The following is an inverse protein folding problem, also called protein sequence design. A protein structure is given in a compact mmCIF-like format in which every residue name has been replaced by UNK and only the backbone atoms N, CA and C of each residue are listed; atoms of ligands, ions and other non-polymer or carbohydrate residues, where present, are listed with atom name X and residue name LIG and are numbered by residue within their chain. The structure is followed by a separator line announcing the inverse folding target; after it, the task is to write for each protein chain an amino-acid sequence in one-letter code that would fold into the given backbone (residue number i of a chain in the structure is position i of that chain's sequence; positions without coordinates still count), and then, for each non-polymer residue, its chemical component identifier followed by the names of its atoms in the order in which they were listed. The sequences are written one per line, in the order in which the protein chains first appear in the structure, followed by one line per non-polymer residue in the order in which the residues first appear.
data_IF_732812905556
#
_entry.id   IF_732812905556
#
_cell.length_a   1.000
_cell.length_b   1.000
_cell.length_c   1.000
_cell.angle_alpha   90.00
_cell.angle_beta   90.00
_cell.angle_gamma   90.00
#
_symmetry.space_group_name_H-M   'P 1'
#
loop_
_entity.id
_entity.type
_entity.pdbx_description
1 polymer ?
#
# COMPACT_ATOMS: atom_id res chain seq x y z
N UNK A 1 32.06 44.54 -19.09
CA UNK A 1 31.74 45.16 -17.36
C UNK A 1 31.52 44.41 -16.67
N UNK A 2 32.64 43.49 -15.73
CA UNK A 2 32.52 42.70 -14.77
C UNK A 2 31.31 43.20 -13.24
N UNK A 3 30.65 42.31 -13.60
CA UNK A 3 29.29 42.14 -12.16
C UNK A 3 30.48 42.34 -11.12
N UNK A 4 31.02 42.29 -10.95
CA UNK A 4 32.31 42.13 -9.37
C UNK A 4 32.53 43.77 -9.30
N UNK A 5 32.86 44.45 -10.31
CA UNK A 5 33.26 45.52 -10.08
C UNK A 5 32.30 47.26 -10.13
N UNK A 6 31.07 46.47 -9.94
CA UNK A 6 29.78 47.30 -8.93
C UNK A 6 29.38 47.15 -7.69
N UNK A 7 29.79 46.01 -6.77
CA UNK A 7 29.56 45.60 -5.56
C UNK A 7 30.96 45.46 -4.27
N UNK A 8 32.48 45.96 -4.90
CA UNK A 8 33.63 46.32 -4.21
C UNK A 8 34.14 47.88 -4.65
N UNK A 9 33.85 48.72 -4.98
CA UNK A 9 34.38 50.07 -5.43
C UNK A 9 35.00 50.62 -4.26
N UNK A 10 35.03 50.18 -3.10
CA UNK A 10 35.16 51.20 -1.74
C UNK A 10 36.52 50.28 -0.61
N UNK A 11 36.73 49.04 -1.31
CA UNK A 11 37.41 48.51 -0.45
C UNK A 11 39.30 49.06 -0.11
N UNK A 12 39.82 50.13 -0.51
CA UNK A 12 40.66 50.49 0.67
C UNK A 12 39.87 51.61 1.63
N UNK A 13 40.26 51.43 2.75
CA UNK A 13 39.84 52.66 4.18
C UNK A 13 40.68 53.34 3.79
N UNK A 14 40.01 54.49 3.48
CA UNK A 14 40.65 55.85 3.21
C UNK A 14 40.55 56.58 2.24
N UNK A 15 40.28 56.71 1.01
CA UNK A 15 40.57 57.53 -0.05
C UNK A 15 38.93 57.23 -1.06
N UNK A 16 38.66 58.54 -0.39
CA UNK A 16 37.56 58.96 -1.54
C UNK A 16 35.87 58.20 -1.08
N UNK A 17 35.19 59.17 -0.30
CA UNK A 17 33.56 59.48 -0.01
C UNK A 17 32.73 58.03 -0.08
N UNK A 18 33.07 56.77 -0.24
CA UNK A 18 32.97 55.81 -0.55
C UNK A 18 32.42 55.10 0.47
N UNK A 19 30.93 55.40 0.94
CA UNK A 19 30.16 54.91 2.03
C UNK A 19 29.68 53.36 1.55
N UNK A 20 30.65 53.03 2.50
CA UNK A 20 30.25 51.23 2.65
C UNK A 20 28.48 51.31 2.89
N UNK A 21 27.29 50.72 2.20
CA UNK A 21 25.92 50.45 2.46
C UNK A 21 26.13 49.56 3.41
N UNK A 22 26.22 49.74 4.66
CA UNK A 22 26.26 48.48 5.68
C UNK A 22 24.44 48.17 5.73
N UNK A 23 23.67 48.87 5.26
CA UNK A 23 22.38 48.30 5.12
C UNK A 23 21.78 47.67 3.65
N UNK A 24 22.82 47.68 2.61
CA UNK A 24 22.85 46.72 1.91
C UNK A 24 23.01 45.34 2.22
N UNK A 25 25.03 45.51 2.91
CA UNK A 25 25.30 44.05 3.30
C UNK A 25 24.63 43.21 4.31
N UNK A 26 23.62 44.20 5.63
CA UNK A 26 23.02 43.55 6.26
C UNK A 26 21.63 43.20 5.78
N UNK A 27 20.91 43.46 4.65
CA UNK A 27 19.61 42.83 3.80
C UNK A 27 19.86 41.60 3.21
N UNK A 28 21.62 41.63 2.51
CA UNK A 28 21.92 40.51 1.80
C UNK A 28 22.33 39.36 2.90
N UNK A 29 22.33 39.32 3.91
CA UNK A 29 22.95 38.66 5.48
C UNK A 29 21.86 38.23 6.07
N UNK A 30 20.34 39.08 6.03
CA UNK A 30 19.36 38.58 6.25
C UNK A 30 18.25 37.86 5.41
N UNK A 31 18.82 37.91 3.88
CA UNK A 31 18.00 37.18 3.17
C UNK A 31 18.53 36.13 3.16
N UNK A 32 20.14 35.94 3.31
CA UNK A 32 20.92 34.62 3.53
C UNK A 32 20.27 34.28 4.61
N UNK A 33 20.46 34.07 5.55
CA UNK A 33 19.70 33.46 6.87
C UNK A 33 18.25 32.98 6.53
N UNK A 34 17.78 33.96 5.75
CA UNK A 34 16.04 33.39 6.12
C UNK A 34 15.79 32.18 4.56
N UNK A 35 16.61 32.26 4.07
CA UNK A 35 17.17 31.40 2.74
C UNK A 35 17.51 29.80 3.32
N UNK A 36 18.31 30.37 4.34
CA UNK A 36 18.99 28.53 5.30
C UNK A 36 18.03 28.45 6.27
N UNK A 37 17.14 29.35 7.10
CA UNK A 37 16.11 28.74 7.71
C UNK A 37 14.96 27.97 7.15
N UNK A 38 14.78 29.05 6.16
CA UNK A 38 13.38 28.06 5.24
C UNK A 38 14.35 26.46 4.69
N UNK A 39 15.70 26.71 4.30
CA UNK A 39 15.72 25.36 3.88
C UNK A 39 16.05 24.01 5.16
N UNK A 40 16.77 24.59 6.15
CA UNK A 40 16.53 23.52 7.69
C UNK A 40 15.51 23.33 7.76
N UNK A 41 14.44 24.23 7.96
CA UNK A 41 12.98 23.79 8.26
C UNK A 41 12.10 22.44 7.29
N UNK A 42 12.70 23.06 5.60
CA UNK A 42 12.23 21.91 4.73
C UNK A 42 13.07 21.09 4.52
N UNK A 43 13.65 20.60 4.98
CA UNK A 43 14.56 19.64 4.76
C UNK A 43 14.19 18.06 6.05
N UNK A 44 13.96 18.13 7.07
CA UNK A 44 12.82 17.17 7.55
C UNK A 44 11.95 16.65 6.75
N UNK A 45 10.92 17.46 6.41
CA UNK A 45 9.63 17.09 5.40
C UNK A 45 10.06 16.34 4.19
N UNK A 46 11.06 16.80 3.32
CA UNK A 46 11.59 16.28 2.53
C UNK A 46 12.22 14.77 2.78
N UNK A 47 12.79 14.52 3.87
CA UNK A 47 13.25 13.05 4.16
C UNK A 47 12.15 12.71 4.13
N UNK A 48 11.27 12.99 5.16
CA UNK A 48 10.17 12.19 5.62
C UNK A 48 9.07 11.73 4.12
N UNK A 49 8.86 12.62 3.18
CA UNK A 49 8.45 12.39 2.02
C UNK A 49 9.41 11.42 1.15
N UNK A 50 10.21 11.03 1.13
CA UNK A 50 11.25 10.52 0.42
C UNK A 50 10.84 8.89 1.24
N UNK A 51 10.83 8.74 2.54
CA UNK A 51 10.53 7.48 3.20
C UNK A 51 9.62 6.84 3.17
N UNK A 52 8.59 7.97 3.54
CA UNK A 52 6.80 7.27 2.76
C UNK A 52 6.24 7.08 1.41
N UNK A 53 7.40 7.32 0.76
CA UNK A 53 7.54 6.69 -0.86
C UNK A 53 7.99 5.31 -0.93
N UNK A 54 9.13 4.91 0.01
CA UNK A 54 9.93 3.94 -0.09
C UNK A 54 8.78 2.80 0.66
N UNK A 55 8.47 3.37 1.95
CA UNK A 55 7.41 2.48 2.36
C UNK A 55 5.81 2.17 1.54
N UNK A 56 5.67 3.50 1.35
CA UNK A 56 4.35 3.06 0.31
C UNK A 56 4.63 2.33 -1.02
N UNK A 57 6.00 2.01 -1.39
CA UNK A 57 6.21 1.09 -2.30
C UNK A 57 6.27 -0.49 -2.11
N UNK A 58 6.69 -0.90 -0.66
CA UNK A 58 6.70 -1.71 -0.68
C UNK A 58 4.75 -2.34 -0.08
N UNK A 59 4.51 -1.35 0.54
CA UNK A 59 2.96 -1.67 0.68
C UNK A 59 2.52 -1.88 -0.53
N UNK A 60 2.66 -1.11 -1.64
CA UNK A 60 1.84 -1.42 -2.79
C UNK A 60 2.03 -2.82 -3.41
N UNK A 61 3.53 -3.46 -3.29
CA UNK A 61 4.09 -4.65 -3.91
C UNK A 61 3.19 -5.64 -2.83
N UNK A 62 3.36 -5.38 -1.39
CA UNK A 62 2.45 -6.27 -0.75
C UNK A 62 0.69 -6.48 -1.03
N UNK A 63 0.21 -5.61 -1.47
CA UNK A 63 -0.73 -5.14 -1.57
C UNK A 63 -1.54 -6.30 -2.90
N UNK A 64 -0.58 -5.64 -3.88
CA UNK A 64 -0.39 -6.19 -5.05
C UNK A 64 -0.37 -7.87 -5.17
N UNK A 65 0.30 -8.34 -3.82
CA UNK A 65 0.14 -9.88 -3.98
C UNK A 65 -1.14 -10.59 -3.43
N UNK A 66 -1.55 -9.68 -2.07
CA UNK A 66 -2.99 -10.04 -1.38
C UNK A 66 -3.82 -9.50 -2.61
N UNK A 67 -4.19 -9.06 -3.28
CA UNK A 67 -4.92 -8.86 -4.62
C UNK A 67 -5.13 -9.91 -5.33
N UNK A 68 -4.04 -10.76 -5.82
CA UNK A 68 -4.09 -11.80 -6.51
C UNK A 68 -4.80 -12.63 -5.62
N UNK A 69 -4.08 -13.36 -4.35
CA UNK A 69 -5.10 -14.22 -3.50
C UNK A 69 -6.78 -13.88 -3.53
N UNK A 70 -6.89 -12.51 -3.28
CA UNK A 70 -8.39 -12.52 -3.18
C UNK A 70 -9.27 -12.67 -4.08
N UNK A 71 -8.31 -11.83 -5.71
CA UNK A 71 -9.59 -12.10 -6.64
C UNK A 71 -9.48 -13.92 -7.05
N UNK A 72 -8.39 -14.67 -6.90
CA UNK A 72 -8.72 -16.18 -6.83
C UNK A 72 -9.80 -16.38 -6.09
N UNK A 73 -9.58 -16.36 -4.75
CA UNK A 73 -10.65 -16.31 -3.90
C UNK A 73 -11.92 -15.60 -4.37
N UNK A 74 -12.39 -14.76 -4.80
CA UNK A 74 -13.46 -13.93 -5.60
C UNK A 74 -13.80 -14.98 -7.08
N UNK A 75 -12.60 -15.81 -7.60
CA UNK A 75 -13.27 -16.24 -8.99
C UNK A 75 -14.09 -17.40 -8.35
N UNK A 76 -13.34 -18.44 -7.29
CA UNK A 76 -13.81 -19.57 -6.89
C UNK A 76 -15.07 -19.32 -6.31
N UNK A 77 -15.40 -18.12 -5.75
CA UNK A 77 -16.61 -17.61 -4.63
C UNK A 77 -17.60 -17.89 -5.33
N UNK A 78 -17.86 -17.43 -6.84
CA UNK A 78 -19.08 -17.47 -8.18
C UNK A 78 -19.68 -18.93 -8.79
N UNK A 79 -18.14 -20.04 -8.43
CA UNK A 79 -18.28 -21.38 -8.49
C UNK A 79 -18.48 -22.31 -7.41
N UNK A 80 -18.82 -21.84 -5.91
CA UNK A 80 -19.03 -23.15 -5.33
C UNK A 80 -19.73 -23.86 -4.91
N UNK A 81 -19.34 -25.29 -5.29
CA UNK A 81 -20.43 -25.99 -5.43
C UNK A 81 -20.46 -27.53 -4.23
N UNK A 82 -19.16 -27.24 -3.55
CA UNK A 82 -19.05 -28.58 -2.39
C UNK A 82 -18.64 -27.04 -1.59
N UNK A 83 -18.20 -27.66 -0.58
CA UNK A 83 -17.58 -27.55 1.11
C UNK A 83 -16.62 -27.24 1.30
N UNK A 84 -15.55 -27.98 0.45
CA UNK A 84 -14.06 -28.20 -0.23
C UNK A 84 -13.93 -26.43 -0.61
N UNK A 85 -14.40 -26.20 -1.88
CA UNK A 85 -14.85 -24.48 -2.48
C UNK A 85 -14.71 -23.98 -1.77
N UNK A 86 -15.78 -23.66 -1.02
CA UNK A 86 -16.01 -23.14 0.06
C UNK A 86 -14.60 -22.83 0.94
N UNK A 87 -14.51 -23.81 1.98
CA UNK A 87 -12.90 -23.64 2.86
C UNK A 87 -11.91 -23.12 1.88
N UNK A 88 -11.16 -23.78 0.63
CA UNK A 88 -10.49 -23.23 -0.10
C UNK A 88 -10.25 -21.61 -0.37
N UNK A 89 -11.97 -21.04 -0.46
CA UNK A 89 -11.92 -19.57 -0.48
C UNK A 89 -11.75 -19.01 0.47
N UNK A 90 -11.83 -19.63 1.71
CA UNK A 90 -11.82 -18.59 3.06
C UNK A 90 -10.37 -18.75 3.43
N UNK A 91 -9.79 -20.07 3.18
CA UNK A 91 -8.25 -20.20 3.67
C UNK A 91 -7.21 -19.29 2.78
N UNK A 92 -7.44 -19.05 1.28
CA UNK A 92 -7.11 -18.48 0.60
C UNK A 92 -6.92 -17.15 1.02
N UNK A 93 -8.18 -16.48 1.30
CA UNK A 93 -8.78 -15.20 1.64
C UNK A 93 -8.07 -14.57 2.87
N UNK A 94 -7.48 -15.36 3.78
CA UNK A 94 -6.83 -15.28 4.87
C UNK A 94 -5.17 -14.80 4.71
N UNK A 95 -5.16 -14.56 3.26
CA UNK A 95 -3.28 -13.79 2.64
C UNK A 95 -3.81 -12.79 3.12
N UNK A 96 -4.66 -11.98 3.05
CA UNK A 96 -4.78 -10.21 3.27
C UNK A 96 -4.10 -9.81 4.43
N UNK A 97 -3.77 -9.20 4.50
CA UNK A 97 -3.18 -8.54 5.89
C UNK A 97 -3.08 -7.13 6.18
N UNK A 98 -3.79 -6.35 6.60
CA UNK A 98 -3.53 -4.90 6.68
C UNK A 98 -2.24 -4.30 6.73
N UNK A 99 -1.80 -4.33 7.86
CA UNK A 99 -0.22 -4.74 8.75
C UNK A 99 0.67 -3.60 7.22
N UNK A 100 0.81 -4.19 6.31
CA UNK A 100 1.70 -3.55 5.74
C UNK A 100 1.00 -1.99 5.17
N UNK A 101 -0.20 -2.04 5.19
CA UNK A 101 -0.76 -0.54 4.74
C UNK A 101 -0.98 0.13 6.04
N UNK A 102 -0.93 -0.44 7.37
CA UNK A 102 -1.03 0.15 8.45
C UNK A 102 0.30 0.89 8.79
N UNK A 103 2.02 0.45 8.34
CA UNK A 103 3.00 1.40 8.24
C UNK A 103 2.87 2.53 7.32
N UNK A 104 2.04 2.93 6.72
CA UNK A 104 1.57 4.23 6.31
C UNK A 104 0.87 5.40 7.02
N UNK A 105 0.62 4.73 8.28
CA UNK A 105 -0.62 5.46 9.41
C UNK A 105 0.58 6.98 9.86
N UNK A 106 1.76 6.77 10.06
CA UNK A 106 2.62 7.60 10.38
C UNK A 106 3.27 8.81 9.68
N UNK A 107 2.81 8.17 8.31
CA UNK A 107 3.38 9.53 7.41
C UNK A 107 1.27 10.56 6.83
N UNK A 108 0.42 9.96 6.99
CA UNK A 108 -0.73 10.33 6.97
C UNK A 108 -0.46 12.23 6.77
N UNK A 109 0.48 12.64 7.70
CA UNK A 109 0.69 13.98 7.36
C UNK A 109 1.58 14.41 6.40
N UNK A 110 1.97 13.58 5.34
CA UNK A 110 2.55 14.24 3.87
C UNK A 110 1.93 13.30 3.01
N UNK A 111 1.46 12.61 2.92
CA UNK A 111 0.87 11.83 2.48
C UNK A 111 -1.24 12.53 1.13
N UNK A 112 -1.34 12.48 -0.13
CA UNK A 112 -2.28 12.93 -0.51
C UNK A 112 -3.67 12.54 0.65
N UNK A 113 -4.45 13.39 0.65
CA UNK A 113 -5.88 13.04 1.36
C UNK A 113 -6.88 11.91 0.89
N UNK A 114 -6.38 11.62 -0.38
CA UNK A 114 -7.92 10.92 -1.12
C UNK A 114 -6.97 9.26 -1.22
N UNK A 115 -5.44 9.49 -0.97
CA UNK A 115 -4.79 8.16 -0.55
C UNK A 115 -4.80 7.65 1.18
N UNK A 116 -4.86 8.91 2.08
CA UNK A 116 -5.52 8.80 3.60
C UNK A 116 -6.95 7.74 3.87
N UNK A 117 -7.58 8.30 2.83
CA UNK A 117 -9.18 7.45 3.07
C UNK A 117 -9.11 6.43 2.10
N UNK A 118 -8.98 6.17 0.95
CA UNK A 118 -8.08 4.91 0.82
C UNK A 118 -7.85 3.94 1.60
N UNK A 119 -6.56 4.20 2.40
CA UNK A 119 -5.99 3.36 3.04
C UNK A 119 -6.60 3.05 4.36
N UNK A 120 -7.24 4.09 5.18
CA UNK A 120 -8.35 3.95 5.99
C UNK A 120 -9.69 2.67 5.93
N UNK A 121 -10.21 3.30 5.14
CA UNK A 121 -11.04 1.75 4.70
C UNK A 121 -10.80 0.94 3.92
N UNK A 122 -9.55 0.86 3.27
CA UNK A 122 -8.92 -0.53 3.15
C UNK A 122 -8.39 -1.67 4.56
N UNK A 123 -7.54 -0.97 5.04
CA UNK A 123 -7.31 -1.18 6.42
C UNK A 123 -8.55 -2.20 7.23
N UNK A 124 -9.71 -0.99 7.49
CA UNK A 124 -11.12 -1.33 8.12
C UNK A 124 -11.62 -3.03 7.13
N UNK A 125 -11.85 -2.94 6.43
CA UNK A 125 -12.41 -3.84 5.60
C UNK A 125 -11.52 -5.29 5.66
N UNK A 126 -9.98 -5.08 5.56
CA UNK A 126 -9.22 -6.31 5.92
C UNK A 126 -9.51 -6.84 7.32
N UNK A 127 -9.58 -5.94 8.36
CA UNK A 127 -9.89 -6.43 9.74
C UNK A 127 -11.07 -7.19 9.71
N UNK A 128 -12.13 -6.54 9.44
CA UNK A 128 -13.61 -6.69 8.97
C UNK A 128 -13.43 -7.89 8.54
N UNK A 129 -13.38 -8.27 7.19
CA UNK A 129 -13.23 -9.64 6.42
C UNK A 129 -12.33 -10.71 7.52
N UNK A 130 -11.44 -10.01 8.17
CA UNK A 130 -11.02 -11.29 9.06
C UNK A 130 -11.69 -11.86 10.56
N UNK A 131 -12.16 -11.05 11.01
CA UNK A 131 -13.30 -11.28 11.93
C UNK A 131 -14.47 -11.65 11.47
N UNK A 132 -14.60 -11.57 10.14
CA UNK A 132 -15.49 -12.47 9.65
C UNK A 132 -15.52 -14.18 9.47
N UNK A 133 -13.85 -14.12 8.92
CA UNK A 133 -13.68 -15.24 8.11
C UNK A 133 -13.52 -15.96 9.77
N UNK A 134 -12.84 -15.71 10.66
CA UNK A 134 -12.71 -16.10 12.27
C UNK A 134 -13.49 -16.94 12.33
N UNK A 135 -15.10 -16.31 12.07
CA UNK A 135 -16.08 -17.29 12.53
C UNK A 135 -16.60 -18.28 11.73
N UNK A 136 -16.32 -18.17 10.26
CA UNK A 136 -16.13 -19.39 9.74
C UNK A 136 -15.76 -20.58 9.91
N UNK A 137 -16.95 -21.78 10.60
CA UNK A 137 -16.46 -23.07 10.85
C UNK A 137 -15.87 -23.79 9.34
N UNK A 138 -14.77 -24.69 9.49
CA UNK A 138 -14.42 -25.45 8.34
C UNK A 138 -15.60 -26.52 8.32
N UNK A 139 -15.91 -26.86 6.83
CA UNK A 139 -17.43 -27.82 6.58
C UNK A 139 -16.45 -28.65 6.24
N UNK A 140 -16.38 -30.13 6.65
CA UNK A 140 -16.58 -31.16 6.35
C UNK A 140 -16.40 -31.91 5.19
N UNK A 141 -15.79 -32.27 4.15
CA UNK A 141 -15.60 -32.72 2.83
C UNK A 141 -16.89 -33.50 2.39
N UNK A 142 -17.31 -33.64 1.37
CA UNK A 142 -19.19 -34.28 1.14
C UNK A 142 -20.25 -33.79 2.11
N UNK A 143 -20.09 -32.62 2.72
CA UNK A 143 -20.98 -31.20 3.10
C UNK A 143 -21.71 -30.81 2.12
N UNK A 144 -23.12 -30.72 2.12
CA UNK A 144 -23.47 -29.19 1.51
C UNK A 144 -22.76 -28.12 1.60
N UNK A 145 -22.65 -27.35 0.77
CA UNK A 145 -21.87 -25.87 0.43
C UNK A 145 -22.88 -25.38 1.38
N UNK A 146 -22.39 -24.25 2.35
CA UNK A 146 -23.11 -23.04 2.87
C UNK A 146 -23.24 -22.39 2.52
N UNK A 147 -24.46 -21.63 2.64
CA UNK A 147 -25.82 -20.65 1.67
C UNK A 147 -24.77 -19.50 2.12
N UNK A 148 -23.85 -19.29 2.60
CA UNK A 148 -23.11 -17.75 3.01
C UNK A 148 -22.70 -17.32 1.89
N UNK A 149 -23.17 -16.01 1.16
CA UNK A 149 -23.07 -15.38 0.22
C UNK A 149 -21.66 -14.48 0.60
N UNK A 150 -20.41 -15.38 0.03
CA UNK A 150 -19.27 -14.68 0.32
C UNK A 150 -18.48 -13.95 -0.73
N UNK A 151 -19.35 -14.22 -1.98
CA UNK A 151 -18.88 -13.28 -3.33
C UNK A 151 -18.83 -12.12 -3.33
N UNK A 152 -20.00 -11.48 -2.54
CA UNK A 152 -20.05 -10.15 -2.54
C UNK A 152 -19.54 -9.54 -1.69
N UNK A 153 -19.04 -10.43 -0.40
CA UNK A 153 -17.96 -9.09 0.34
C UNK A 153 -17.11 -9.26 0.19
N UNK A 154 -16.25 -10.26 -0.61
CA UNK A 154 -14.96 -10.24 -1.50
C UNK A 154 -14.93 -9.63 -2.39
N UNK A 155 -15.55 -9.52 -3.60
CA UNK A 155 -15.70 -8.47 -4.31
C UNK A 155 -15.35 -7.13 -4.26
N UNK A 156 -16.68 -6.60 -3.21
CA UNK A 156 -16.91 -5.18 -2.28
C UNK A 156 -14.70 -5.18 -2.17
N UNK A 157 -14.25 -6.22 -1.07
CA UNK A 157 -13.07 -5.39 -0.73
C UNK A 157 -12.05 -5.42 -1.85
N UNK A 158 -12.03 -6.69 -3.04
CA UNK A 158 -11.34 -6.70 -3.93
C UNK A 158 -11.18 -5.39 -4.64
N UNK A 159 -12.40 -5.03 -5.20
CA UNK A 159 -12.55 -3.65 -5.82
C UNK A 159 -11.77 -2.39 -5.14
N UNK A 160 -12.15 -2.02 -3.83
CA UNK A 160 -10.82 -1.30 -2.73
C UNK A 160 -9.68 -1.56 -2.58
N UNK A 161 -9.59 -2.89 -2.54
CA UNK A 161 -8.06 -2.89 -2.50
C UNK A 161 -7.13 -2.74 -3.96
N UNK A 162 -7.96 -2.82 -5.01
CA UNK A 162 -7.47 -2.63 -6.43
C UNK A 162 -7.42 -1.06 -6.23
N UNK A 163 -8.18 -0.16 -6.34
CA UNK A 163 -8.65 1.21 -5.73
C UNK A 163 -7.46 1.78 -5.06
N UNK A 164 -6.78 1.28 -4.15
CA UNK A 164 -6.07 1.76 -2.72
C UNK A 164 -4.54 1.21 -4.07
N UNK A 165 -4.91 0.38 -4.40
CA UNK A 165 -3.17 -0.16 -5.26
C UNK A 165 -2.82 0.78 -5.74
N UNK A 166 -4.16 1.18 -6.99
CA UNK A 166 -3.72 2.04 -7.58
C UNK A 166 -2.96 3.54 -7.42
N UNK A 167 -3.99 4.08 -6.69
CA UNK A 167 -3.45 5.10 -5.87
C UNK A 167 -1.99 5.09 -4.85
N UNK A 168 -1.62 4.31 -4.76
CA UNK A 168 -0.08 4.11 -4.42
C UNK A 168 0.47 3.72 -5.27
N UNK A 169 0.25 3.17 -6.84
CA UNK A 169 1.40 2.93 -7.93
C UNK A 169 1.16 4.47 -8.12
N UNK A 170 0.06 4.90 -8.58
CA UNK A 170 0.45 6.71 -8.86
C UNK A 170 0.94 7.94 -7.85
N UNK A 171 1.23 7.66 -6.33
CA UNK A 171 1.55 7.91 -5.56
C UNK A 171 2.95 7.74 -5.60
N UNK A 172 3.36 6.57 -6.04
CA UNK A 172 5.29 6.49 -5.76
C UNK A 172 5.49 6.39 -7.72
N UNK A 173 4.21 6.61 -8.22
CA UNK A 173 5.39 6.58 -9.84
C UNK A 173 5.48 5.25 -10.59
N UNK A 174 4.97 4.65 -10.12
CA UNK A 174 5.11 2.92 -11.06
C UNK A 174 4.47 2.76 -11.74
N UNK A 175 3.91 2.50 -12.66
CA UNK A 175 3.03 1.74 -13.94
C UNK A 175 1.82 0.52 -12.44
N UNK A 176 0.66 1.00 -13.22
CA UNK A 176 -0.14 -0.20 -12.70
C UNK A 176 -0.12 -1.78 -12.97
N UNK A 177 0.16 -2.67 -12.52
CA UNK A 177 0.53 -4.33 -12.85
C UNK A 177 -1.18 -4.44 -13.60
N UNK A 178 -1.25 -5.40 -15.09
CA UNK A 178 -2.56 -6.14 -15.15
C UNK A 178 -2.34 -7.63 -14.41
N UNK A 179 -3.31 -7.75 -13.36
CA UNK A 179 -3.64 -8.67 -12.79
C UNK A 179 -4.59 -9.36 -12.69
N UNK A 180 -5.39 -9.39 -14.04
CA UNK A 180 -6.05 -10.28 -14.29
C UNK A 180 -6.14 -11.73 -14.53
N UNK A 181 -5.20 -11.85 -15.92
CA UNK A 181 -4.62 -13.08 -16.25
C UNK A 181 -4.39 -13.65 -15.00
N UNK A 182 -3.11 -13.33 -14.16
CA UNK A 182 -2.57 -13.85 -12.75
C UNK A 182 -3.33 -14.50 -12.04
N UNK A 183 -4.58 -13.50 -11.59
CA UNK A 183 -5.72 -13.95 -10.56
C UNK A 183 -6.92 -15.00 -11.46
N UNK A 184 -7.17 -14.76 -12.63
CA UNK A 184 -7.58 -16.04 -13.17
C UNK A 184 -6.79 -17.16 -12.80
N UNK A 185 -5.80 -17.59 -13.59
CA UNK A 185 -4.67 -18.37 -13.31
C UNK A 185 -4.24 -19.08 -12.08
N UNK A 186 -4.61 -18.37 -10.87
CA UNK A 186 -4.41 -18.89 -9.41
C UNK A 186 -6.10 -19.29 -8.99
N UNK A 187 -6.87 -18.61 -9.57
CA UNK A 187 -8.38 -18.84 -9.53
C UNK A 187 -9.02 -20.70 -9.72
N UNK A 188 -8.23 -20.99 -10.96
CA UNK A 188 -8.34 -22.12 -11.29
C UNK A 188 -7.36 -22.95 -11.07
N UNK A 189 -6.19 -22.88 -10.46
CA UNK A 189 -5.38 -24.09 -9.55
C UNK A 189 -6.12 -23.87 -8.15
N UNK A 190 -6.78 -22.60 -8.00
CA UNK A 190 -7.40 -23.19 -6.09
C UNK A 190 -8.64 -24.36 -6.26
N UNK A 191 -9.36 -24.10 -7.35
CA UNK A 191 -10.76 -24.54 -7.77
C UNK A 191 -9.72 -26.22 -7.94
N UNK A 192 -8.66 -26.48 -8.73
CA UNK A 192 -8.55 -28.15 -9.34
C UNK A 192 -7.94 -28.46 -7.22
N UNK A 193 -7.60 -27.43 -6.78
CA UNK A 193 -6.82 -27.73 -5.55
C UNK A 193 -8.56 -28.32 -4.38
N UNK A 194 -9.52 -27.48 -4.75
CA UNK A 194 -10.38 -27.80 -4.01
C UNK A 194 -11.01 -29.26 -3.98
N UNK A 195 -11.39 -29.16 -5.61
CA UNK A 195 -11.10 -30.52 -5.66
C UNK A 195 -10.69 -32.02 -5.33
N UNK A 196 -9.48 -31.61 -5.45
CA UNK A 196 -9.08 -32.41 -5.00
C UNK A 196 -8.86 -32.94 -3.41
N UNK A 197 -9.13 -31.58 -2.45
CA UNK A 197 -9.39 -31.66 -1.03
C UNK A 197 -11.10 -32.59 -0.70
N UNK A 198 -11.90 -32.05 -1.56
CA UNK A 198 -12.57 -32.99 -1.29
C UNK A 198 -13.24 -34.21 -1.90
N UNK A 199 -11.99 -34.74 -2.79
CA UNK A 199 -11.93 -36.22 -3.43
C UNK A 199 -10.94 -37.31 -2.07
N UNK A 200 -10.10 -36.34 -1.65
CA UNK A 200 -9.09 -36.77 -0.55
C UNK A 200 -10.03 -36.52 0.81
N UNK A 201 -10.68 -36.08 1.21
CA UNK A 201 -11.02 -35.95 2.28
C UNK A 201 -10.33 -35.42 3.43
N UNK A 202 -9.54 -34.18 2.71
CA UNK A 202 -8.73 -33.39 3.33
C UNK A 202 -9.10 -32.69 4.72
N UNK A 203 -8.43 -32.58 5.97
CA UNK A 203 -9.00 -31.85 6.71
C UNK A 203 -8.64 -30.31 6.67
N UNK A 204 -8.82 -29.71 7.65
CA UNK A 204 -8.89 -28.61 7.68
C UNK A 204 -7.16 -28.38 7.48
N UNK A 205 -6.46 -28.79 8.56
CA UNK A 205 -5.03 -28.35 8.71
C UNK A 205 -4.00 -28.88 7.66
N UNK A 206 -4.14 -29.94 6.95
CA UNK A 206 -3.99 -30.30 5.72
C UNK A 206 -4.21 -29.59 4.41
N UNK A 207 -5.33 -28.59 4.60
CA UNK A 207 -5.88 -28.12 2.91
C UNK A 207 -5.16 -25.91 3.60
N UNK A 208 -4.98 -25.91 4.11
CA UNK A 208 -4.53 -25.11 5.21
C UNK A 208 -2.88 -25.24 4.55
N UNK A 209 -2.43 -26.39 4.80
CA UNK A 209 -0.94 -26.36 4.76
C UNK A 209 -0.58 -26.23 3.13
N UNK A 210 -0.81 -26.71 2.02
CA UNK A 210 -1.55 -27.18 1.07
C UNK A 210 -1.79 -25.47 0.29
N UNK A 211 -2.79 -24.84 0.79
CA UNK A 211 -3.07 -23.44 0.59
C UNK A 211 -2.11 -22.39 0.74
N UNK A 212 -1.81 -22.16 1.76
CA UNK A 212 -1.03 -21.38 2.75
C UNK A 212 0.39 -21.54 2.81
N UNK A 213 0.80 -22.94 2.13
CA UNK A 213 2.48 -23.25 2.34
C UNK A 213 2.75 -23.46 3.78
N UNK A 214 3.83 -23.62 4.08
CA UNK A 214 4.35 -23.58 5.27
C UNK A 214 4.42 -22.24 6.09
N UNK A 215 3.42 -21.66 6.28
CA UNK A 215 3.37 -20.31 7.47
C UNK A 215 2.52 -20.94 8.65
N UNK A 216 2.25 -21.64 9.06
CA UNK A 216 1.94 -22.70 10.13
C UNK A 216 3.03 -22.81 10.99
#
# INVERSE_FOLDING_TARGET
MSFWNAFSTCWPPGQGGCVVWWDAWAAVGTIGAAVIALWLGLQPVFGRRRHAKAVARIAGIRLGIQILHLGASCHLAKSITTASHYNATRINAEHCDSKPLALLIPYFDVLPRSLINLLAECISDIDTLHALLDKGSYWPPKSPPPTVKLSGLLDGLFSKMTATHAALCKYVGVPLPDLHQPTASMGKGLSDLADLAELAGWEESVTRQHILGRRT
#
